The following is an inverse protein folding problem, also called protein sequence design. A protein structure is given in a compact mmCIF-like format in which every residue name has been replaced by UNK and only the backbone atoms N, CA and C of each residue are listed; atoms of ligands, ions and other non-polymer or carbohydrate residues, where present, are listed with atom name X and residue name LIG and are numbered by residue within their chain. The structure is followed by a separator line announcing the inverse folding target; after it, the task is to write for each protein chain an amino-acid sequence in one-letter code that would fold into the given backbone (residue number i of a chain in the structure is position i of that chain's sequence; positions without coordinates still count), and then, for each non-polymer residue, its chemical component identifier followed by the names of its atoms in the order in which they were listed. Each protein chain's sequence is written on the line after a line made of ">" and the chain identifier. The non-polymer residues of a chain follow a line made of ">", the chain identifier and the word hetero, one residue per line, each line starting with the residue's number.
data_IF_896859216148
#
_entry.id   IF_896859216148
#
_cell.length_a   1.000
_cell.length_b   1.000
_cell.length_c   1.000
_cell.angle_alpha   90.00
_cell.angle_beta   90.00
_cell.angle_gamma   90.00
#
_symmetry.space_group_name_H-M   'P 1'
#
loop_
_entity.id
_entity.type
_entity.pdbx_description
1 polymer ?
#
# COMPACT_ATOMS: atom_id res chain seq x y z
N UNK A 1 -6.50 -22.72 -24.61
CA UNK A 1 -5.43 -23.82 -23.38
C UNK A 1 -6.97 -24.86 -23.22
N UNK A 2 -6.12 -26.16 -22.70
CA UNK A 2 -6.95 -27.35 -22.65
C UNK A 2 -6.37 -27.48 -20.97
N UNK A 3 -7.56 -27.97 -20.09
CA UNK A 3 -6.89 -28.80 -19.19
C UNK A 3 -7.57 -29.57 -18.25
N UNK A 4 -6.82 -30.66 -17.92
CA UNK A 4 -7.79 -32.05 -16.89
C UNK A 4 -7.89 -31.71 -15.30
N UNK A 5 -7.51 -30.59 -14.90
CA UNK A 5 -7.48 -30.36 -13.34
C UNK A 5 -8.64 -29.08 -13.51
N UNK A 6 -9.68 -28.95 -12.43
CA UNK A 6 -10.35 -28.23 -11.85
C UNK A 6 -9.44 -26.29 -11.82
N UNK A 7 -8.31 -26.52 -12.67
CA UNK A 7 -7.69 -24.96 -12.72
C UNK A 7 -6.61 -25.05 -13.92
N UNK A 8 -6.51 -23.90 -14.62
CA UNK A 8 -5.91 -23.74 -15.36
C UNK A 8 -5.43 -22.35 -15.35
N UNK A 9 -4.41 -22.05 -15.98
CA UNK A 9 -3.96 -20.69 -15.69
C UNK A 9 -3.33 -20.15 -17.23
N UNK A 10 -3.94 -19.13 -17.50
CA UNK A 10 -3.52 -18.52 -18.95
C UNK A 10 -2.06 -17.45 -18.42
N UNK A 11 -1.31 -17.97 -19.62
CA UNK A 11 -0.09 -16.86 -19.78
C UNK A 11 -0.12 -15.84 -21.16
N UNK A 12 1.00 -14.96 -21.07
CA UNK A 12 0.59 -14.26 -21.70
C UNK A 12 -0.07 -13.62 -22.31
N UNK A 13 -1.02 -13.05 -21.50
CA UNK A 13 -1.70 -12.02 -21.55
C UNK A 13 -1.32 -10.70 -21.48
N UNK A 14 -1.69 -9.73 -22.49
CA UNK A 14 -1.40 -8.09 -22.31
C UNK A 14 -2.07 -7.45 -21.08
N UNK A 15 -1.14 -6.93 -20.04
CA UNK A 15 -1.37 -5.77 -19.39
C UNK A 15 -2.67 -5.11 -19.73
N UNK A 16 -3.51 -4.56 -19.11
CA UNK A 16 -4.60 -3.64 -19.44
C UNK A 16 -5.34 -3.97 -20.34
N UNK A 17 -5.46 -5.32 -21.14
CA UNK A 17 -6.51 -5.46 -21.85
C UNK A 17 -7.71 -6.35 -21.32
N UNK A 18 -8.84 -5.91 -21.74
CA UNK A 18 -9.90 -6.97 -21.51
C UNK A 18 -10.01 -8.15 -22.02
N UNK A 19 -9.93 -9.15 -21.36
CA UNK A 19 -10.41 -10.46 -21.56
C UNK A 19 -11.56 -11.24 -21.61
N UNK A 20 -12.62 -11.99 -21.99
CA UNK A 20 -13.69 -12.35 -21.70
C UNK A 20 -13.20 -13.87 -21.97
N UNK A 21 -13.31 -14.63 -20.79
CA UNK A 21 -12.92 -15.87 -20.48
C UNK A 21 -13.99 -16.62 -20.35
N UNK A 22 -14.46 -17.81 -21.19
CA UNK A 22 -15.13 -18.71 -21.14
C UNK A 22 -15.07 -20.51 -21.16
N UNK A 23 -15.09 -21.12 -20.11
CA UNK A 23 -14.90 -22.48 -20.20
C UNK A 23 -15.88 -23.62 -21.17
N UNK A 24 -15.50 -24.45 -21.80
CA UNK A 24 -16.23 -25.49 -22.51
C UNK A 24 -15.83 -26.94 -21.89
N UNK A 25 -16.40 -28.11 -21.73
CA UNK A 25 -15.93 -28.85 -21.73
C UNK A 25 -15.19 -29.91 -22.96
N UNK A 26 -14.97 -30.84 -22.45
CA UNK A 26 -14.42 -31.72 -24.35
C UNK A 26 -14.33 -33.08 -23.88
N UNK A 27 -14.46 -33.83 -25.29
CA UNK A 27 -14.16 -35.43 -25.43
C UNK A 27 -13.22 -35.62 -26.71
N UNK A 28 -12.43 -36.69 -26.77
CA UNK A 28 -11.73 -37.00 -27.38
C UNK A 28 -12.62 -38.20 -28.33
N UNK A 29 -12.09 -38.60 -29.34
CA UNK A 29 -12.68 -39.75 -29.97
C UNK A 29 -11.82 -39.54 -31.56
N UNK A 30 -10.80 -40.75 -31.62
CA UNK A 30 -10.20 -41.15 -32.08
C UNK A 30 -9.56 -39.96 -32.50
N UNK A 31 -8.54 -38.91 -31.40
CA UNK A 31 -7.71 -38.49 -31.46
C UNK A 31 -8.75 -36.94 -31.57
N UNK A 32 -9.90 -36.93 -32.43
CA UNK A 32 -10.87 -35.75 -32.92
C UNK A 32 -11.13 -35.10 -31.64
N UNK A 33 -11.08 -34.07 -31.39
CA UNK A 33 -11.49 -33.25 -29.96
C UNK A 33 -12.69 -32.43 -30.34
N UNK A 34 -14.10 -33.10 -29.46
CA UNK A 34 -15.61 -32.88 -29.78
C UNK A 34 -16.19 -31.57 -28.43
N UNK A 35 -15.99 -30.62 -28.56
CA UNK A 35 -16.77 -29.53 -27.56
C UNK A 35 -17.94 -29.66 -27.04
N UNK A 36 -18.55 -29.57 -26.04
CA UNK A 36 -19.89 -29.22 -25.06
C UNK A 36 -20.21 -28.38 -26.29
N UNK A 37 -21.53 -28.30 -26.52
CA UNK A 37 -22.43 -26.80 -26.51
C UNK A 37 -22.73 -26.02 -25.98
N UNK A 38 -22.35 -26.45 -24.48
CA UNK A 38 -22.54 -25.55 -23.10
C UNK A 38 -21.16 -24.89 -23.11
N UNK A 39 -21.43 -24.04 -22.56
CA UNK A 39 -20.13 -22.91 -22.25
C UNK A 39 -20.36 -22.43 -20.74
N UNK A 40 -19.76 -22.45 -19.95
CA UNK A 40 -19.81 -21.27 -18.64
C UNK A 40 -20.08 -19.96 -19.19
N UNK A 41 -20.82 -19.34 -18.20
CA UNK A 41 -20.71 -17.67 -17.97
C UNK A 41 -19.32 -16.90 -18.08
N UNK A 42 -19.59 -16.29 -18.99
CA UNK A 42 -19.00 -15.43 -19.63
C UNK A 42 -17.95 -14.44 -18.07
N UNK A 43 -16.78 -14.61 -17.91
CA UNK A 43 -16.00 -13.90 -16.92
C UNK A 43 -15.07 -12.88 -17.34
N UNK A 44 -15.03 -11.73 -17.38
CA UNK A 44 -14.48 -10.10 -18.05
C UNK A 44 -13.19 -10.09 -16.81
N UNK A 45 -12.14 -10.18 -17.51
CA UNK A 45 -11.09 -9.73 -16.76
C UNK A 45 -10.10 -9.24 -17.19
N UNK A 46 -9.26 -8.21 -16.58
CA UNK A 46 -8.27 -7.14 -17.21
C UNK A 46 -6.92 -7.43 -16.30
N UNK A 47 -5.88 -7.96 -16.51
CA UNK A 47 -5.05 -8.48 -16.43
C UNK A 47 -3.98 -7.25 -15.70
N UNK A 48 -3.54 -6.97 -14.36
CA UNK A 48 -2.73 -6.17 -14.13
C UNK A 48 -0.96 -5.98 -14.92
N UNK A 49 -0.43 -5.01 -15.17
CA UNK A 49 0.65 -5.16 -15.60
C UNK A 49 1.28 -5.42 -14.04
N UNK A 50 0.96 -5.50 -12.93
CA UNK A 50 2.16 -5.20 -11.36
C UNK A 50 1.41 -7.02 -11.13
N UNK A 51 0.46 -8.07 -12.16
CA UNK A 51 -0.27 -9.44 -11.37
C UNK A 51 1.01 -10.09 -12.62
N UNK A 52 2.53 -9.82 -13.12
CA UNK A 52 3.24 -10.87 -13.35
C UNK A 52 4.38 -11.51 -12.40
N UNK A 53 4.93 -12.79 -12.63
CA UNK A 53 5.96 -13.14 -12.06
C UNK A 53 6.71 -12.82 -11.56
N UNK A 54 7.31 -12.04 -12.32
CA UNK A 54 8.43 -10.69 -12.27
C UNK A 54 8.43 -9.76 -10.85
N UNK A 55 7.40 -9.49 -10.58
CA UNK A 55 6.78 -9.03 -9.35
C UNK A 55 7.15 -9.30 -8.06
N UNK A 56 6.89 -10.42 -7.78
CA UNK A 56 7.17 -11.47 -6.83
C UNK A 56 8.36 -11.50 -6.40
N UNK A 57 9.00 -11.72 -7.19
CA UNK A 57 10.56 -11.89 -7.08
C UNK A 57 11.17 -10.41 -6.92
N UNK A 58 10.69 -9.22 -7.69
CA UNK A 58 11.54 -7.83 -7.68
C UNK A 58 11.00 -7.43 -5.89
N UNK A 59 9.86 -8.14 -5.44
CA UNK A 59 9.17 -7.34 -4.49
C UNK A 59 9.52 -8.43 -2.89
N UNK A 60 10.59 -9.25 -3.26
CA UNK A 60 10.82 -9.93 -2.61
C UNK A 60 12.19 -9.35 -2.26
N UNK A 61 12.77 -8.82 -3.26
CA UNK A 61 14.06 -8.64 -2.97
C UNK A 61 14.66 -6.99 -2.30
N UNK A 62 13.38 -6.32 -3.07
CA UNK A 62 13.19 -5.06 -3.21
C UNK A 62 12.47 -3.86 -1.82
N UNK A 63 11.57 -4.81 -1.44
CA UNK A 63 10.69 -3.90 -0.55
C UNK A 63 11.06 -4.53 0.65
N UNK A 64 11.02 -3.55 1.35
CA UNK A 64 12.10 -3.83 3.38
C UNK A 64 10.69 -3.15 3.58
N UNK A 65 10.24 -3.92 4.59
CA UNK A 65 8.82 -3.62 5.68
C UNK A 65 9.35 -2.97 6.82
N UNK A 66 10.73 -3.66 7.00
CA UNK A 66 11.07 -3.21 8.99
C UNK A 66 12.19 -2.22 8.50
N UNK A 67 11.72 -0.83 9.44
CA UNK A 67 13.13 0.06 9.53
C UNK A 67 13.70 -0.06 10.17
N UNK A 68 14.22 -1.28 11.38
CA UNK A 68 15.16 -1.22 12.17
C UNK A 68 15.51 -2.88 12.51
N UNK A 69 16.33 -3.10 13.31
CA UNK A 69 16.86 -3.93 13.89
C UNK A 69 17.50 -4.35 14.99
N UNK A 70 16.63 -5.09 16.12
CA UNK A 70 16.56 -4.68 17.28
C UNK A 70 16.64 -3.11 17.87
N UNK A 71 17.52 -2.43 18.59
CA UNK A 71 17.93 -1.03 18.50
C UNK A 71 18.60 -0.11 17.83
N UNK A 72 18.83 -0.56 16.44
CA UNK A 72 19.47 0.16 15.09
C UNK A 72 18.32 0.33 14.64
N UNK A 73 17.98 1.57 14.13
CA UNK A 73 17.81 2.00 12.59
C UNK A 73 18.29 1.77 11.94
N UNK A 74 17.33 1.33 10.29
CA UNK A 74 17.65 0.78 9.57
C UNK A 74 16.84 1.65 8.41
N UNK A 75 17.39 3.05 7.94
CA UNK A 75 16.31 3.23 6.68
C UNK A 75 17.28 3.47 5.57
N UNK A 76 16.98 4.58 4.38
CA UNK A 76 17.33 4.79 3.41
C UNK A 76 16.67 6.14 2.94
N UNK A 77 17.36 7.19 1.84
CA UNK A 77 16.71 8.33 1.71
C UNK A 77 16.51 8.23 0.16
N UNK A 78 16.52 6.89 -0.24
CA UNK A 78 16.15 6.35 -1.80
C UNK A 78 15.05 5.78 -1.50
N UNK A 79 13.66 6.63 -2.71
CA UNK A 79 12.31 6.17 -2.56
C UNK A 79 12.50 4.87 -3.17
N UNK A 80 11.60 3.95 -3.01
CA UNK A 80 10.66 2.89 -4.20
C UNK A 80 10.36 3.53 -5.37
N UNK A 81 10.80 3.40 -6.66
CA UNK A 81 9.79 3.52 -7.81
C UNK A 81 8.84 3.48 -7.95
N UNK A 82 7.79 4.31 -8.71
CA UNK A 82 6.53 3.92 -8.83
C UNK A 82 5.99 2.60 -8.72
N UNK A 83 6.17 1.84 -10.52
CA UNK A 83 6.09 0.30 -10.45
C UNK A 83 6.35 -0.51 -9.34
N UNK A 84 7.48 -0.25 -8.01
CA UNK A 84 7.37 -0.79 -7.19
C UNK A 84 6.50 -1.26 -6.01
N UNK A 85 6.22 0.67 -5.69
CA UNK A 85 5.25 0.77 -5.07
C UNK A 85 3.64 0.56 -5.09
N UNK A 86 3.14 0.37 -6.57
CA UNK A 86 2.52 -0.54 -7.08
C UNK A 86 1.96 -1.92 -7.06
N UNK A 87 3.08 -2.08 -7.46
CA UNK A 87 3.57 -3.66 -7.78
C UNK A 87 3.35 -4.39 -6.11
N UNK A 88 4.03 -3.77 -5.09
CA UNK A 88 3.80 -4.04 -3.34
C UNK A 88 2.64 -4.08 -3.02
N UNK A 89 1.29 -3.02 -3.34
CA UNK A 89 0.29 -3.21 -2.54
C UNK A 89 -0.96 -4.16 -3.58
N UNK A 90 -0.34 -3.94 -4.65
CA UNK A 90 -2.08 -4.11 -5.58
C UNK A 90 -1.47 -6.51 -5.84
N UNK A 91 -0.05 -6.35 -5.74
CA UNK A 91 0.15 -7.92 -5.71
C UNK A 91 -0.18 -8.55 -4.03
N UNK A 92 -0.03 -7.80 -3.28
CA UNK A 92 -0.16 -8.45 -1.26
C UNK A 92 -1.65 -7.83 -1.53
N UNK A 93 -2.68 -7.73 -2.34
CA UNK A 93 -3.81 -7.65 -2.65
C UNK A 93 -4.41 -6.93 -1.36
N UNK A 94 -3.96 -6.14 -0.78
CA UNK A 94 -4.90 -5.33 0.50
C UNK A 94 -6.05 -5.04 -0.34
N UNK A 95 -6.64 -4.65 1.48
CA UNK A 95 -8.24 -4.24 0.56
C UNK A 95 -9.00 -3.00 1.60
N UNK A 96 -9.17 -1.81 1.37
CA UNK A 96 -10.22 -0.85 2.17
C UNK A 96 -11.61 -0.84 2.12
N UNK A 97 -12.22 -0.62 3.07
CA UNK A 97 -13.88 -0.31 3.18
C UNK A 97 -14.06 0.97 2.56
N UNK A 98 -12.97 1.75 2.09
CA UNK A 98 -13.07 2.94 1.44
C UNK A 98 -12.33 2.92 0.04
N UNK A 99 -12.38 3.76 -0.66
CA UNK A 99 -11.59 3.72 -1.50
C UNK A 99 -9.99 4.31 -1.45
N UNK A 100 -9.84 4.68 -0.47
CA UNK A 100 -8.58 4.56 -0.25
C UNK A 100 -7.19 3.69 0.89
N UNK A 101 -6.15 3.66 0.69
CA UNK A 101 -5.54 2.49 1.05
C UNK A 101 -4.18 3.83 1.32
N UNK A 102 -3.00 3.69 2.61
CA UNK A 102 -2.27 4.12 2.92
C UNK A 102 -1.16 3.31 3.18
N UNK A 103 0.00 3.30 2.41
CA UNK A 103 1.42 2.24 2.78
C UNK A 103 2.74 3.49 3.46
N UNK A 104 2.95 2.84 4.73
CA UNK A 104 4.03 3.77 5.43
C UNK A 104 5.36 2.56 5.50
N UNK A 105 6.08 3.26 4.46
CA UNK A 105 7.22 2.53 4.45
C UNK A 105 8.39 3.03 5.51
N UNK A 106 8.58 3.03 6.13
CA UNK A 106 9.39 2.62 7.32
C UNK A 106 10.92 2.83 7.24
N UNK A 107 11.40 1.62 5.89
CA UNK A 107 12.72 1.25 5.60
C UNK A 107 13.10 2.84 4.74
N UNK A 108 11.62 3.22 3.61
CA UNK A 108 12.48 4.62 2.84
C UNK A 108 11.94 5.62 3.44
N UNK A 109 10.87 5.75 4.54
CA UNK A 109 10.44 7.14 5.84
C UNK A 109 9.35 7.75 4.53
N UNK A 110 8.91 6.92 4.11
CA UNK A 110 7.44 7.89 3.32
C UNK A 110 5.99 7.00 3.25
N UNK A 111 5.45 7.95 3.50
CA UNK A 111 3.49 7.71 3.30
C UNK A 111 3.66 7.63 1.36
N UNK A 112 2.68 6.70 1.12
CA UNK A 112 2.51 6.56 0.04
C UNK A 112 0.38 6.28 -0.01
N UNK A 113 -0.33 7.43 -0.53
CA UNK A 113 -1.66 7.36 -0.30
C UNK A 113 -2.26 6.78 -1.99
N UNK A 114 -2.87 5.90 -2.19
CA UNK A 114 -3.76 4.96 -2.67
C UNK A 114 -5.00 5.67 -2.77
N UNK A 115 -5.45 5.78 -4.16
CA UNK A 115 -7.20 5.77 -4.51
C UNK A 115 -7.50 4.33 -5.74
N UNK A 116 -8.97 3.69 -5.22
CA UNK A 116 -8.59 2.47 -5.92
C UNK A 116 -9.72 1.60 -5.22
N UNK A 117 -9.01 0.38 -5.64
CA UNK A 117 -9.93 -1.06 -4.98
C UNK A 117 -8.71 -2.11 -4.47
N UNK A 118 -8.94 -3.13 -3.82
CA UNK A 118 -8.05 -4.11 -4.14
C UNK A 118 -7.79 -4.79 -5.43
N UNK A 119 -6.59 -5.22 -5.41
CA UNK A 119 -5.71 -5.34 -6.83
C UNK A 119 -6.02 -3.99 -8.03
N UNK A 120 -6.55 -3.11 -7.83
CA UNK A 120 -6.57 -1.63 -8.68
C UNK A 120 -6.02 -0.71 -8.44
N UNK A 121 -5.42 -0.45 -7.10
CA UNK A 121 -4.77 0.63 -6.30
C UNK A 121 -3.74 1.62 -7.35
N UNK A 122 -4.17 2.93 -7.21
CA UNK A 122 -3.41 4.17 -7.97
C UNK A 122 -2.86 4.83 -7.24
N UNK A 123 -1.45 5.17 -7.37
CA UNK A 123 -1.02 6.58 -6.43
C UNK A 123 -1.44 7.91 -7.09
N UNK A 124 -1.82 8.60 -5.82
CA UNK A 124 -2.38 9.96 -5.77
C UNK A 124 -1.61 11.09 -5.21
N UNK A 125 -0.76 10.10 -4.35
CA UNK A 125 0.14 10.91 -3.41
C UNK A 125 1.32 10.05 -2.95
N UNK A 126 2.08 10.80 -2.71
CA UNK A 126 3.67 10.15 -1.90
C UNK A 126 4.18 11.45 -1.13
N UNK A 127 4.73 11.42 -0.30
CA UNK A 127 5.78 12.10 0.64
C UNK A 127 6.62 11.79 1.66
N UNK A 128 7.39 12.61 2.36
CA UNK A 128 8.45 11.94 3.19
C UNK A 128 7.74 11.91 4.75
N UNK A 129 7.71 11.63 5.50
CA UNK A 129 7.80 11.18 6.72
C UNK A 129 8.33 11.29 7.85
N UNK A 130 8.35 11.31 8.88
CA UNK A 130 9.07 10.31 10.07
C UNK A 130 8.87 9.55 11.17
N UNK A 131 8.89 8.63 10.99
CA UNK A 131 8.29 7.29 11.53
C UNK A 131 9.04 7.30 13.36
N UNK A 132 8.63 6.56 13.87
CA UNK A 132 9.40 6.00 15.18
C UNK A 132 10.35 5.31 15.53
N UNK A 133 11.43 5.68 15.95
CA UNK A 133 12.87 5.52 16.70
C UNK A 133 12.89 3.60 16.51
N UNK A 134 14.05 3.29 16.43
CA UNK A 134 14.66 1.70 16.96
C UNK A 134 14.19 1.40 18.30
N UNK A 135 13.94 2.24 19.22
CA UNK A 135 13.87 2.13 20.54
C UNK A 135 11.80 2.57 20.97
N UNK A 136 11.47 3.12 19.94
CA UNK A 136 10.05 3.71 19.74
C UNK A 136 8.98 3.05 18.38
N UNK A 137 9.33 2.40 18.13
CA UNK A 137 9.03 1.87 16.43
C UNK A 137 7.78 2.24 16.42
N UNK A 138 6.90 2.98 15.30
CA UNK A 138 5.33 2.94 14.22
C UNK A 138 5.34 1.06 14.64
N UNK A 139 4.20 1.03 14.99
CA UNK A 139 3.55 -0.65 14.67
C UNK A 139 3.42 -0.77 13.32
N UNK A 140 3.92 -2.33 12.88
CA UNK A 140 4.08 -2.71 11.75
C UNK A 140 3.14 -3.76 11.73
N UNK A 141 1.58 -3.57 10.66
CA UNK A 141 0.74 -4.34 10.50
C UNK A 141 0.11 -3.74 9.66
N UNK A 142 -1.40 -4.27 9.41
CA UNK A 142 -2.58 -3.64 9.08
C UNK A 142 -3.84 -2.97 10.04
N UNK A 143 -3.75 -1.90 9.43
CA UNK A 143 -4.49 -1.22 10.51
C UNK A 143 -5.74 -0.48 9.58
N UNK A 144 -6.46 0.33 10.63
CA UNK A 144 -7.63 1.00 9.89
C UNK A 144 -7.58 2.42 10.62
N UNK A 145 -7.88 3.66 10.01
CA UNK A 145 -8.28 4.84 10.80
C UNK A 145 -9.66 4.56 11.68
N UNK A 146 -9.36 5.23 13.11
CA UNK A 146 -10.50 4.40 13.93
C UNK A 146 -11.22 6.14 14.02
N UNK A 147 -10.55 7.12 14.56
CA UNK A 147 -10.82 8.78 14.94
C UNK A 147 -9.65 9.67 14.15
N UNK A 148 -10.23 11.09 14.65
CA UNK A 148 -9.52 12.17 14.32
C UNK A 148 -9.27 13.08 15.06
N UNK A 149 -8.54 14.24 15.88
CA UNK A 149 -8.71 15.03 16.96
C UNK A 149 -8.13 16.40 16.08
N UNK A 150 -8.65 17.56 16.08
CA UNK A 150 -7.81 18.94 15.26
C UNK A 150 -6.51 18.76 15.97
N UNK A 151 -6.39 18.59 17.01
CA UNK A 151 -4.28 18.87 17.03
C UNK A 151 -4.53 18.10 18.71
N UNK A 152 -3.30 17.76 19.10
CA UNK A 152 -2.68 17.91 20.45
C UNK A 152 -2.11 19.09 20.96
N UNK A 153 -1.89 19.55 22.04
CA UNK A 153 -1.91 21.25 22.47
C UNK A 153 -0.89 20.64 24.16
N UNK A 154 -0.04 21.03 23.97
CA UNK A 154 1.16 20.97 25.20
C UNK A 154 1.51 22.54 25.46
N UNK A 155 1.57 22.99 26.48
CA UNK A 155 2.82 23.88 27.22
C UNK A 155 2.86 24.66 26.50
N UNK A 156 3.62 24.74 25.62
CA UNK A 156 4.87 25.10 24.36
C UNK A 156 4.34 24.77 22.86
N UNK A 157 4.03 23.83 22.70
CA UNK A 157 3.98 23.24 21.63
C UNK A 157 2.91 22.39 21.43
N UNK A 158 2.84 22.44 19.60
CA UNK A 158 1.30 21.44 19.29
C UNK A 158 1.15 20.60 17.79
N UNK A 159 0.86 19.70 17.98
CA UNK A 159 0.51 18.67 16.88
C UNK A 159 -0.52 18.54 16.03
N UNK A 160 -0.72 19.18 15.20
CA UNK A 160 -2.44 19.17 14.21
C UNK A 160 -2.86 18.28 13.37
N UNK A 161 -3.88 18.14 13.00
CA UNK A 161 -4.19 17.20 12.25
C UNK A 161 -4.34 15.75 12.47
N UNK A 162 -4.22 15.25 13.43
CA UNK A 162 -4.52 14.45 14.43
C UNK A 162 -4.74 12.95 13.74
N UNK A 163 -4.74 11.91 12.91
CA UNK A 163 -5.64 11.17 12.64
C UNK A 163 -5.29 9.56 13.06
N UNK A 164 -5.56 8.93 13.67
CA UNK A 164 -5.21 7.56 14.51
C UNK A 164 -5.60 6.49 14.01
N UNK A 165 -4.77 5.48 13.76
CA UNK A 165 -4.87 4.53 13.03
C UNK A 165 -4.40 3.20 14.14
N UNK A 166 -3.42 3.20 14.99
CA UNK A 166 -3.23 2.19 15.53
C UNK A 166 -3.58 2.45 17.35
N UNK A 167 -4.15 2.60 18.01
CA UNK A 167 -3.65 2.95 19.48
C UNK A 167 -3.67 4.41 19.27
N UNK A 168 -2.60 5.03 20.26
CA UNK A 168 -2.21 5.93 20.01
C UNK A 168 -1.06 6.80 18.99
N UNK A 169 -0.56 5.62 18.37
CA UNK A 169 -0.22 6.15 17.28
C UNK A 169 -1.11 6.60 15.98
N UNK A 170 -0.36 7.61 15.62
CA UNK A 170 -1.28 8.62 14.66
C UNK A 170 -0.66 9.40 13.78
N UNK A 171 -0.89 9.65 12.62
CA UNK A 171 -0.42 11.04 11.35
C UNK A 171 -0.90 12.09 11.92
N UNK A 172 0.16 12.70 11.93
CA UNK A 172 0.22 14.20 12.59
C UNK A 172 1.10 15.22 11.93
N UNK A 173 0.79 16.50 12.07
CA UNK A 173 2.30 17.78 11.70
C UNK A 173 3.59 16.87 12.54
N UNK A 174 5.01 17.61 12.17
CA UNK A 174 5.78 17.76 12.78
C UNK A 174 5.74 18.78 14.29
N UNK A 175 6.05 18.33 15.39
CA UNK A 175 5.98 19.47 16.53
C UNK A 175 6.09 20.56 15.98
N UNK A 176 5.18 21.54 16.23
CA UNK A 176 5.05 23.20 15.95
C UNK A 176 5.23 23.84 17.35
N UNK A 177 6.07 25.35 17.47
CA UNK A 177 5.57 26.23 18.53
C UNK A 177 3.74 26.24 18.92
N UNK A 178 3.44 26.90 20.00
CA UNK A 178 2.22 27.45 19.74
C UNK A 178 1.94 28.74 18.55
N UNK A 179 3.25 29.37 18.11
CA UNK A 179 3.14 30.46 16.97
C UNK A 179 2.95 29.97 15.97
N UNK A 180 3.19 28.51 15.65
CA UNK A 180 2.73 27.46 14.28
C UNK A 180 4.29 27.66 13.86
N UNK A 181 5.06 27.85 14.19
CA UNK A 181 6.63 27.66 13.73
C UNK A 181 6.86 26.34 14.09
N UNK A 182 7.92 25.98 12.92
CA UNK A 182 8.69 24.54 13.47
C UNK A 182 9.03 24.55 14.17
N UNK A 183 8.96 23.60 15.33
CA UNK A 183 9.62 23.44 16.48
C UNK A 183 11.14 22.06 16.10
N UNK A 184 10.26 20.77 15.30
CA UNK A 184 11.16 20.08 15.34
C UNK A 184 11.28 19.54 13.49
N UNK A 185 12.02 19.95 12.78
CA UNK A 185 12.00 20.18 11.50
C UNK A 185 12.03 18.61 10.51
N UNK A 186 12.36 17.43 11.06
CA UNK A 186 12.84 16.39 11.36
C UNK A 186 11.95 15.30 10.65
N UNK A 187 11.98 15.25 9.23
CA UNK A 187 11.31 14.17 8.18
C UNK A 187 12.29 13.63 7.36
N UNK A 188 12.05 12.28 6.70
CA UNK A 188 13.17 11.63 6.14
C UNK A 188 13.70 10.62 6.50
N UNK A 189 13.73 10.46 8.06
CA UNK A 189 14.52 9.77 9.10
C UNK A 189 13.40 9.39 10.08
N UNK A 190 13.79 8.56 11.22
CA UNK A 190 12.86 7.82 12.14
C UNK A 190 13.46 8.98 13.52
N UNK A 191 12.47 9.54 14.08
CA UNK A 191 12.41 10.85 15.06
C UNK A 191 11.08 10.80 16.06
N UNK A 192 10.02 9.93 15.80
CA UNK A 192 8.86 10.31 16.45
C UNK A 192 9.11 9.09 18.14
N UNK A 193 8.11 9.22 18.42
CA UNK A 193 7.97 8.02 19.46
C UNK A 193 6.95 7.03 19.08
N UNK A 194 6.64 6.59 17.79
CA UNK A 194 5.67 5.96 17.03
C UNK A 194 4.97 6.22 16.13
N UNK A 195 4.83 7.57 16.43
CA UNK A 195 3.68 8.39 15.18
C UNK A 195 4.39 8.28 14.14
N UNK A 196 2.97 9.05 13.45
CA UNK A 196 4.35 9.13 11.90
C UNK A 196 3.97 10.68 11.78
N UNK A 197 5.16 10.72 11.69
CA UNK A 197 5.18 12.93 11.28
C UNK A 197 4.99 13.16 9.88
N UNK A 198 4.28 14.05 9.40
CA UNK A 198 4.15 14.76 8.33
C UNK A 198 4.25 15.97 8.25
N UNK A 199 4.40 16.87 6.64
CA UNK A 199 4.53 18.05 6.39
C UNK A 199 2.69 18.33 6.74
N UNK A 200 2.93 19.22 7.15
CA UNK A 200 1.43 20.41 7.41
C UNK A 200 0.26 20.13 6.44
N UNK A 201 0.72 20.26 5.13
CA UNK A 201 -0.46 19.58 4.25
C UNK A 201 -0.57 18.89 3.74
N UNK A 202 0.64 17.82 4.12
CA UNK A 202 0.55 16.28 4.07
C UNK A 202 -0.92 15.58 5.25
N UNK A 203 -0.56 16.00 6.49
CA UNK A 203 -0.99 15.58 7.50
C UNK A 203 -2.39 15.83 7.71
N UNK A 204 -2.76 17.45 7.33
CA UNK A 204 -4.20 17.66 6.73
C UNK A 204 -5.06 17.27 6.15
N UNK A 205 -4.19 17.19 4.87
CA UNK A 205 -4.49 15.76 3.27
C UNK A 205 -5.18 14.54 3.92
N UNK A 206 -4.03 13.85 5.02
CA UNK A 206 -4.31 12.77 5.40
C UNK A 206 -6.27 12.66 6.67
N UNK A 207 -6.12 14.15 7.34
CA UNK A 207 -7.32 14.39 7.76
C UNK A 207 -8.16 14.67 7.48
N UNK A 208 -8.27 14.93 6.13
CA UNK A 208 -9.64 15.77 5.77
C UNK A 208 -10.35 14.52 4.84
N UNK A 209 -9.39 13.42 4.29
CA UNK A 209 -9.93 13.02 3.15
C UNK A 209 -9.98 11.21 3.70
N UNK A 210 -9.46 10.41 4.57
CA UNK A 210 -9.32 9.51 5.03
C UNK A 210 -10.41 8.84 6.25
#
# INVERSE_FOLDING_TARGET
>A
GTTKTTMFTLKKLNPDTKYNIQVRAYTKVNGKKYLSSQTSKTVTVKPSKYMSKNYDKLLANTVRTIGYSGNKEIYTTKNYSKEVKLAFVNGKGYSSKTDYLIWISHYTQQVTIYKGSKKNWKIIRTFDCATGTASNHSPIGVYKITYKEPGWFYTSTKELYVTHFAGRNSFHTRPLWNSGAVQNPTIGKPASHGCIRCYNEDAKYIYDNM
#
